data_IF_683012571900
#
_entry.id   IF_683012571900
#
_cell.length_a   1.000
_cell.length_b   1.000
_cell.length_c   1.000
_cell.angle_alpha   90.00
_cell.angle_beta   90.00
_cell.angle_gamma   90.00
#
_symmetry.space_group_name_H-M   'P 1'
#
loop_
_entity.id
_entity.type
_entity.pdbx_description
1 polymer ?
#
# COMPACT_ATOMS: atom_id res chain seq x y z
N UNK A 1 19.07 -5.95 -0.51
CA UNK A 1 19.23 -5.79 1.22
C UNK A 1 19.71 -5.35 1.66
N UNK A 2 20.28 -4.63 1.94
CA UNK A 2 21.61 -3.84 2.80
C UNK A 2 21.70 -5.07 3.73
N UNK A 3 23.12 -5.33 4.28
CA UNK A 3 23.53 -5.93 5.28
C UNK A 3 22.86 -5.68 6.66
N UNK A 4 22.63 -4.89 6.84
CA UNK A 4 21.73 -4.38 8.15
C UNK A 4 20.33 -4.74 8.16
N UNK A 5 19.62 -4.67 6.72
CA UNK A 5 18.40 -5.50 6.66
C UNK A 5 18.35 -6.67 7.12
N UNK A 6 18.91 -7.64 6.06
CA UNK A 6 19.51 -9.25 6.91
C UNK A 6 19.57 -9.32 8.28
N UNK A 7 20.58 -8.12 8.79
CA UNK A 7 20.68 -8.57 10.44
C UNK A 7 19.09 -8.31 11.55
N UNK A 8 18.53 -7.75 10.88
CA UNK A 8 17.28 -7.28 11.62
C UNK A 8 16.28 -8.42 11.28
N UNK A 9 16.32 -9.02 10.14
CA UNK A 9 15.53 -9.95 9.95
C UNK A 9 15.93 -11.17 10.61
N UNK A 10 17.29 -11.24 10.68
CA UNK A 10 17.93 -12.55 11.58
C UNK A 10 17.81 -12.56 12.78
N UNK A 11 18.19 -11.11 13.54
CA UNK A 11 18.18 -11.16 15.04
C UNK A 11 16.33 -11.65 15.47
N UNK A 12 15.46 -11.07 14.21
CA UNK A 12 14.09 -11.55 14.78
C UNK A 12 13.95 -13.06 14.62
N UNK A 13 14.30 -13.71 13.44
CA UNK A 13 14.37 -14.84 13.64
C UNK A 13 14.85 -15.71 14.46
N UNK A 14 16.16 -15.21 15.14
CA UNK A 14 16.35 -15.37 16.50
C UNK A 14 15.96 -15.32 17.83
N UNK A 15 15.16 -14.32 17.68
CA UNK A 15 14.18 -13.95 19.06
C UNK A 15 13.20 -15.48 18.95
N UNK A 16 12.77 -15.59 17.70
CA UNK A 16 11.47 -16.43 17.77
C UNK A 16 11.93 -17.97 17.58
N UNK A 17 13.08 -18.38 16.95
CA UNK A 17 13.70 -19.39 17.39
C UNK A 17 13.89 -19.52 19.03
N UNK A 18 14.54 -18.70 19.68
CA UNK A 18 14.91 -18.88 21.14
C UNK A 18 13.56 -19.08 21.78
N UNK A 19 12.81 -18.24 21.48
CA UNK A 19 10.78 -18.48 22.03
C UNK A 19 10.69 -20.19 21.53
N UNK A 20 10.17 -20.74 20.76
CA UNK A 20 10.43 -22.19 19.89
C UNK A 20 11.13 -22.61 20.94
N UNK A 21 12.50 -22.46 21.38
CA UNK A 21 12.92 -23.81 21.62
C UNK A 21 12.64 -23.56 23.23
N UNK A 22 12.29 -22.53 24.39
CA UNK A 22 11.87 -22.45 25.14
C UNK A 22 10.33 -23.08 25.05
N UNK A 23 9.46 -22.89 24.46
CA UNK A 23 8.33 -23.58 24.44
C UNK A 23 8.55 -24.74 24.29
N UNK A 24 9.18 -25.27 23.52
CA UNK A 24 9.43 -26.86 23.64
C UNK A 24 10.17 -27.79 24.56
N UNK A 25 10.98 -26.50 25.65
CA UNK A 25 12.11 -27.16 26.63
C UNK A 25 10.95 -26.93 27.85
N UNK A 26 9.88 -26.11 28.07
CA UNK A 26 8.96 -25.95 29.09
C UNK A 26 7.72 -27.22 28.81
N UNK A 27 7.67 -27.31 27.85
CA UNK A 27 6.66 -28.71 26.92
C UNK A 27 7.16 -29.81 27.92
N UNK A 28 8.28 -29.85 28.32
CA UNK A 28 8.87 -31.15 28.53
C UNK A 28 9.12 -31.38 30.16
N UNK A 29 9.09 -30.25 30.49
CA UNK A 29 9.43 -29.94 32.11
C UNK A 29 7.76 -30.05 32.91
N UNK A 30 6.46 -30.25 32.36
CA UNK A 30 5.40 -30.75 33.19
C UNK A 30 5.02 -29.33 33.96
N UNK A 31 5.33 -28.26 33.66
CA UNK A 31 4.87 -27.04 34.18
C UNK A 31 3.83 -26.88 33.85
N UNK A 32 2.57 -26.67 34.08
CA UNK A 32 1.25 -25.75 33.68
C UNK A 32 1.35 -24.56 33.54
N UNK A 33 1.72 -24.18 31.96
CA UNK A 33 1.36 -22.66 32.17
C UNK A 33 -0.11 -22.24 32.44
N UNK A 34 0.31 -21.31 32.94
CA UNK A 34 -1.23 -20.39 33.65
C UNK A 34 -2.45 -20.08 32.36
N UNK A 35 -3.25 -20.34 32.60
CA UNK A 35 -4.45 -19.90 31.41
C UNK A 35 -4.32 -18.80 30.67
N UNK A 36 -3.90 -17.69 31.31
CA UNK A 36 -3.88 -16.11 31.43
C UNK A 36 -2.56 -16.07 30.53
N UNK A 37 -0.87 -17.07 30.65
CA UNK A 37 0.12 -16.47 29.66
C UNK A 37 -0.19 -17.05 28.62
N UNK A 38 -1.01 -18.56 28.43
CA UNK A 38 -1.33 -18.95 27.50
C UNK A 38 -2.33 -18.28 26.72
N UNK A 39 -2.87 -17.55 27.35
CA UNK A 39 -4.19 -16.72 26.14
C UNK A 39 -3.09 -15.60 25.25
N UNK A 40 -1.79 -15.24 26.45
CA UNK A 40 -1.41 -13.90 25.96
C UNK A 40 -0.32 -14.26 25.26
N UNK A 41 0.17 -15.15 24.97
CA UNK A 41 1.00 -15.68 23.63
C UNK A 41 0.05 -16.26 22.56
N UNK A 42 -0.75 -16.46 22.82
CA UNK A 42 -1.94 -16.32 21.55
C UNK A 42 -2.44 -15.64 21.08
N UNK A 43 -2.78 -14.61 22.02
CA UNK A 43 -2.77 -13.21 21.43
C UNK A 43 -1.72 -12.91 20.97
N UNK A 44 -0.61 -13.12 20.97
CA UNK A 44 0.90 -12.38 20.63
C UNK A 44 1.28 -13.35 19.39
N UNK A 45 1.08 -14.40 19.19
CA UNK A 45 1.01 -15.38 17.83
C UNK A 45 -0.40 -14.62 17.08
N UNK A 46 -1.60 -15.06 17.09
CA UNK A 46 -2.46 -14.66 16.39
C UNK A 46 -2.14 -12.89 15.55
N UNK A 47 -1.13 -12.34 17.03
CA UNK A 47 -1.21 -11.01 16.00
C UNK A 47 -0.30 -10.94 15.32
N UNK A 48 0.55 -11.89 15.21
CA UNK A 48 1.91 -11.93 14.73
C UNK A 48 1.89 -12.98 12.81
N UNK A 49 0.75 -13.53 12.82
CA UNK A 49 0.05 -14.29 11.71
C UNK A 49 1.02 -13.07 10.74
N UNK A 50 2.18 -13.49 10.14
CA UNK A 50 3.13 -13.15 8.78
C UNK A 50 2.21 -11.83 8.17
N UNK A 51 1.96 -10.80 8.31
CA UNK A 51 2.02 -9.79 7.67
C UNK A 51 3.05 -9.90 6.78
N UNK A 52 3.20 -10.08 5.65
CA UNK A 52 4.53 -9.72 5.28
C UNK A 52 4.84 -8.60 4.95
N UNK A 53 6.07 -7.99 4.29
CA UNK A 53 6.36 -6.37 3.77
C UNK A 53 5.81 -5.77 3.24
N UNK A 54 4.23 -5.79 2.90
CA UNK A 54 2.86 -5.37 2.14
C UNK A 54 1.98 -4.38 3.92
N UNK A 55 2.53 -3.31 3.47
CA UNK A 55 1.12 -2.30 4.47
C UNK A 55 -0.21 -2.81 3.55
N UNK A 56 -1.18 -2.91 4.62
CA UNK A 56 -2.89 -3.06 3.80
C UNK A 56 -3.37 -2.29 4.35
N UNK A 57 -3.67 -0.92 3.63
CA UNK A 57 -4.74 -0.46 4.04
C UNK A 57 -6.09 -0.19 3.52
N UNK A 58 -7.52 -0.61 4.45
CA UNK A 58 -8.86 -0.45 3.84
C UNK A 58 -9.46 0.87 3.70
N UNK A 59 -9.92 1.01 2.30
CA UNK A 59 -10.42 1.90 1.96
C UNK A 59 -11.42 2.62 2.49
N UNK A 60 -12.46 1.88 2.06
CA UNK A 60 -13.96 1.41 2.06
C UNK A 60 -14.58 0.35 1.77
N UNK A 61 -15.38 0.09 3.08
CA UNK A 61 -16.14 -0.84 2.83
C UNK A 61 -17.73 -0.28 2.64
N UNK A 62 -18.49 -0.99 2.09
CA UNK A 62 -19.98 -0.73 0.92
C UNK A 62 -20.60 -1.94 1.00
N UNK A 63 -22.19 -1.77 2.07
CA UNK A 63 -23.59 -3.03 2.17
C UNK A 63 -23.89 -2.87 0.75
N UNK A 64 -23.73 -3.96 -0.08
CA UNK A 64 -25.12 -3.72 -1.66
C UNK A 64 -25.79 -5.04 -1.44
N UNK A 65 -27.08 -5.13 -2.27
CA UNK A 65 -28.13 -6.00 -1.74
C UNK A 65 -28.35 -6.29 -2.99
N UNK A 66 -28.72 -7.40 -3.31
CA UNK A 66 -29.43 -8.30 -4.51
C UNK A 66 -30.83 -8.71 -4.55
N UNK A 67 -31.50 -7.64 -5.29
CA UNK A 67 -33.37 -8.14 -4.60
C UNK A 67 -33.63 -9.45 -5.37
N UNK A 68 -34.62 -10.14 -4.59
CA UNK A 68 -35.00 -11.77 -4.97
C UNK A 68 -36.63 -11.75 -4.66
N UNK A 69 -37.35 -11.96 -5.21
CA UNK A 69 -38.77 -12.15 -5.22
C UNK A 69 -39.37 -12.68 -3.30
N UNK A 70 -38.40 -12.62 -2.59
CA UNK A 70 -39.13 -12.96 -1.13
C UNK A 70 -38.20 -11.83 -0.18
N UNK A 71 -37.43 -10.68 -0.72
CA UNK A 71 -36.36 -10.16 0.06
C UNK A 71 -35.50 -9.36 -0.29
N UNK A 72 -34.45 -9.19 -0.11
CA UNK A 72 -32.94 -8.66 -0.32
C UNK A 72 -32.11 -9.38 0.74
N UNK A 73 -30.97 -9.83 -0.61
CA UNK A 73 -29.71 -10.41 -0.08
C UNK A 73 -28.35 -9.49 0.39
N UNK A 74 -28.11 -9.36 1.34
CA UNK A 74 -27.15 -7.95 1.38
C UNK A 74 -25.55 -8.75 1.31
N UNK A 75 -25.01 -8.03 0.89
CA UNK A 75 -23.28 -8.84 0.59
C UNK A 75 -22.72 -7.25 1.01
N UNK A 76 -21.59 -7.40 1.64
CA UNK A 76 -20.48 -6.25 1.51
C UNK A 76 -19.21 -6.13 0.38
N UNK A 77 -18.76 -5.11 0.08
CA UNK A 77 -18.11 -4.61 -0.56
C UNK A 77 -16.76 -4.30 0.15
N UNK A 78 -15.81 -4.62 -0.04
CA UNK A 78 -14.54 -3.35 0.25
C UNK A 78 -13.42 -3.34 -0.74
N UNK A 79 -12.96 -2.09 -0.84
CA UNK A 79 -11.61 -1.42 -1.77
C UNK A 79 -10.99 -1.68 -0.41
N UNK A 80 -9.62 -2.01 -0.94
CA UNK A 80 -8.26 -2.38 -0.29
C UNK A 80 -7.52 -1.84 -1.61
N UNK A 81 -6.16 -1.23 -0.77
CA UNK A 81 -4.89 -0.50 -1.13
C UNK A 81 -3.53 -1.34 -0.47
N UNK A 82 -2.86 -1.83 -1.35
CA UNK A 82 -2.06 -2.55 -0.44
C UNK A 82 -0.25 -2.10 -0.83
N UNK A 83 0.51 -1.83 -0.32
CA UNK A 83 1.99 -1.65 -0.87
C UNK A 83 3.40 -2.00 0.29
N UNK A 84 4.44 -1.84 -0.58
CA UNK A 84 5.43 -1.89 0.31
C UNK A 84 6.40 -1.01 0.74
N UNK A 85 5.42 0.17 0.40
CA UNK A 85 6.92 1.67 0.95
C UNK A 85 7.56 2.11 -0.20
N UNK A 86 7.92 0.68 -0.87
CA UNK A 86 9.25 0.82 -2.23
C UNK A 86 9.05 1.27 -3.22
N UNK A 87 8.07 2.01 -3.66
CA UNK A 87 7.66 1.94 -5.00
C UNK A 87 6.12 0.70 -5.97
N UNK A 88 6.28 -0.14 -5.14
CA UNK A 88 5.07 -1.44 -5.55
C UNK A 88 4.04 -1.18 -4.47
N UNK A 89 3.33 -0.70 -5.08
CA UNK A 89 1.46 -0.39 -4.68
C UNK A 89 0.57 -1.56 -5.66
N UNK A 90 -0.63 -1.61 -5.12
CA UNK A 90 -1.75 -2.23 -5.74
C UNK A 90 -2.59 -2.20 -4.44
N UNK A 91 -4.14 -1.94 -5.54
CA UNK A 91 -5.65 -2.36 -5.32
C UNK A 91 -6.26 -3.27 -5.69
N UNK A 92 -7.22 -3.55 -4.78
CA UNK A 92 -8.25 -4.74 -4.54
C UNK A 92 -9.56 -4.31 -4.33
N UNK A 93 -10.93 -5.16 -4.93
CA UNK A 93 -11.99 -5.09 -4.73
C UNK A 93 -12.57 -6.55 -4.54
N UNK A 94 -12.89 -6.56 -2.76
CA UNK A 94 -13.22 -7.75 -2.42
C UNK A 94 -15.27 -7.82 -2.89
N UNK A 95 -15.85 -8.83 -3.17
CA UNK A 95 -17.39 -9.00 -2.16
C UNK A 95 -17.00 -10.37 -1.68
N UNK A 96 -18.41 -10.33 -0.64
CA UNK A 96 -18.56 -11.28 0.39
C UNK A 96 -19.68 -11.58 1.02
N UNK A 97 -20.10 -12.21 1.52
CA UNK A 97 -21.56 -12.30 2.43
C UNK A 97 -21.07 -11.49 3.88
N UNK A 98 -20.07 -11.74 4.41
CA UNK A 98 -19.14 -10.97 5.62
C UNK A 98 -17.89 -10.14 5.28
N UNK A 99 -18.30 -9.53 6.21
CA UNK A 99 -16.57 -8.26 5.87
C UNK A 99 -15.38 -8.52 5.63
N UNK A 100 -15.26 -9.80 6.95
CA UNK A 100 -13.65 -10.38 6.91
C UNK A 100 -13.64 -10.73 5.20
N UNK A 101 -14.41 -12.29 5.18
CA UNK A 101 -13.92 -12.43 3.63
C UNK A 101 -14.04 -11.61 2.54
N UNK A 102 -15.20 -10.51 2.77
CA UNK A 102 -14.71 -9.35 1.45
C UNK A 102 -13.55 -8.66 1.56
N UNK A 103 -12.87 -8.33 3.14
CA UNK A 103 -11.51 -7.39 3.55
C UNK A 103 -10.47 -8.48 2.67
N UNK A 104 -10.39 -9.68 2.93
CA UNK A 104 -9.70 -10.78 2.37
C UNK A 104 -9.32 -10.78 1.23
N UNK A 105 -10.61 -11.30 0.88
CA UNK A 105 -10.70 -11.16 -0.87
C UNK A 105 -10.09 -9.69 -1.79
N UNK A 106 -10.38 -8.70 -1.01
CA UNK A 106 -9.78 -7.23 -1.33
C UNK A 106 -8.53 -7.50 -1.32
N UNK A 107 -7.83 -7.85 -0.60
CA UNK A 107 -6.68 -8.06 -0.17
C UNK A 107 -5.11 -9.14 -1.06
N UNK A 108 -6.05 -10.33 -0.99
CA UNK A 108 -5.71 -11.55 -2.36
C UNK A 108 -5.20 -10.41 -4.00
N UNK A 109 -6.61 -10.00 -4.13
CA UNK A 109 -7.03 -9.09 -5.34
C UNK A 109 -5.79 -7.87 -5.22
N UNK A 110 -5.69 -7.02 -4.43
CA UNK A 110 -4.58 -6.15 -5.03
C UNK A 110 -3.16 -6.48 -4.78
N UNK A 111 -2.63 -7.67 -4.01
CA UNK A 111 -1.32 -8.60 -4.44
C UNK A 111 -1.67 -8.78 -5.66
N UNK A 112 -2.74 -9.47 -6.35
CA UNK A 112 -2.19 -9.65 -7.69
C UNK A 112 -2.46 -8.31 -8.86
N UNK A 113 -2.51 -7.12 -8.23
CA UNK A 113 -2.69 -6.12 -8.96
C UNK A 113 -1.84 -4.87 -8.55
N UNK A 114 -0.22 -5.34 -8.55
CA UNK A 114 0.34 -4.57 -8.19
C UNK A 114 1.32 -3.90 -9.46
N UNK A 115 1.56 -2.37 -9.32
CA UNK A 115 1.85 -1.63 -10.20
C UNK A 115 3.71 -1.24 -9.69
N UNK A 116 4.47 -0.90 -10.07
CA UNK A 116 6.08 -0.55 -9.71
C UNK A 116 5.74 0.92 -10.28
N UNK A 117 6.04 2.08 -9.11
CA UNK A 117 6.16 3.43 -8.69
C UNK A 117 7.75 3.83 -8.98
N UNK A 118 8.45 4.02 -10.43
CA UNK A 118 9.81 4.77 -9.83
C UNK A 118 9.74 6.45 -8.64
N UNK A 119 10.21 5.93 -8.01
CA UNK A 119 10.38 7.22 -6.94
C UNK A 119 11.39 7.83 -7.19
N UNK A 120 11.46 9.36 -7.11
CA UNK A 120 12.74 10.42 -7.24
C UNK A 120 13.29 10.45 -5.64
N UNK A 121 14.70 10.74 -5.19
CA UNK A 121 15.49 10.25 -4.28
C UNK A 121 14.48 9.48 -3.46
N UNK A 122 13.91 8.31 -3.84
CA UNK A 122 13.29 7.71 -2.95
C UNK A 122 12.02 8.07 -2.03
N UNK A 123 11.81 9.30 -2.85
CA UNK A 123 10.23 9.98 -1.94
C UNK A 123 9.75 10.67 -2.52
N UNK A 124 10.09 11.37 -3.62
CA UNK A 124 9.23 12.33 -4.10
C UNK A 124 8.94 11.91 -5.77
N UNK A 125 8.19 12.24 -6.69
CA UNK A 125 8.12 11.91 -8.23
C UNK A 125 8.36 13.00 -9.25
N UNK A 126 9.10 12.18 -10.19
CA UNK A 126 9.68 12.89 -11.26
C UNK A 126 8.94 14.38 -12.10
N UNK A 127 7.94 13.91 -12.44
CA UNK A 127 7.43 15.22 -12.93
C UNK A 127 5.62 14.70 -12.47
N UNK A 128 5.02 16.09 -13.34
CA UNK A 128 3.72 16.40 -12.52
C UNK A 128 2.96 15.36 -13.27
N UNK A 129 1.69 14.61 -13.11
CA UNK A 129 0.55 13.14 -13.25
C UNK A 129 -0.53 13.41 -13.31
N UNK A 130 -0.72 13.05 -14.50
CA UNK A 130 -2.39 13.13 -14.81
C UNK A 130 -3.07 11.85 -15.32
N UNK A 131 -4.53 11.69 -14.41
CA UNK A 131 -5.51 10.37 -14.52
C UNK A 131 -6.76 10.72 -14.70
N UNK A 132 -7.54 10.02 -15.31
CA UNK A 132 -8.36 9.67 -15.34
C UNK A 132 -9.48 8.80 -15.40
N UNK A 133 -10.06 8.63 -14.61
CA UNK A 133 -11.39 7.74 -14.19
C UNK A 133 -12.73 7.98 -14.16
N UNK A 134 -13.54 7.25 -15.55
CA UNK A 134 -14.92 8.09 -15.66
C UNK A 134 -14.89 9.66 -15.65
N UNK A 135 -16.17 9.81 -14.64
CA UNK A 135 -15.86 11.67 -14.57
C UNK A 135 -14.59 12.32 -13.49
N UNK A 136 -13.95 11.37 -13.01
CA UNK A 136 -13.18 11.77 -11.82
C UNK A 136 -11.76 11.74 -12.36
N UNK A 137 -10.79 13.27 -12.18
CA UNK A 137 -9.82 13.50 -12.67
C UNK A 137 -8.89 13.86 -11.58
N UNK A 138 -7.84 13.57 -11.31
CA UNK A 138 -6.09 13.51 -10.59
C UNK A 138 -5.64 13.82 -10.72
N UNK A 139 -5.21 15.14 -10.59
CA UNK A 139 -3.63 15.52 -10.60
C UNK A 139 -2.78 15.70 -9.21
N UNK A 140 -1.54 14.96 -9.64
CA UNK A 140 -0.53 14.80 -8.69
C UNK A 140 0.37 15.61 -9.77
N UNK A 141 0.72 16.73 -8.41
CA UNK A 141 1.83 17.30 -8.65
C UNK A 141 2.83 17.16 -8.02
N UNK A 142 4.19 16.94 -8.70
CA UNK A 142 5.42 16.85 -7.92
C UNK A 142 6.06 17.60 -7.44
N UNK A 143 6.22 17.24 -5.98
CA UNK A 143 7.17 18.24 -5.34
C UNK A 143 8.75 18.10 -4.95
N UNK A 144 9.53 19.38 -4.53
CA UNK A 144 11.12 19.08 -4.31
C UNK A 144 10.45 18.00 -2.86
N UNK A 145 11.63 17.64 -2.48
CA UNK A 145 12.19 16.41 -1.39
C UNK A 145 11.91 17.58 -0.41
N UNK A 146 11.04 17.00 0.65
CA UNK A 146 10.77 17.87 1.92
C UNK A 146 9.93 18.52 2.05
N UNK A 147 8.50 18.56 1.19
CA UNK A 147 7.39 19.00 0.85
C UNK A 147 6.24 18.69 1.64
N UNK A 148 6.44 17.42 2.08
CA UNK A 148 5.52 16.54 2.85
C UNK A 148 4.35 16.55 1.81
N UNK A 149 3.12 15.59 2.59
CA UNK A 149 2.31 14.85 1.50
C UNK A 149 1.09 15.42 1.86
N UNK A 150 0.73 16.33 0.81
CA UNK A 150 -0.97 17.25 1.14
C UNK A 150 -1.89 16.59 -0.37
N UNK A 151 -2.76 15.91 0.46
CA UNK A 151 -3.58 14.70 -0.36
C UNK A 151 -4.78 14.66 0.49
N UNK A 152 -6.03 14.25 0.00
CA UNK A 152 -7.25 13.78 0.76
C UNK A 152 -6.87 12.23 1.13
N UNK A 153 -7.96 11.92 2.04
CA UNK A 153 -7.43 10.73 2.53
C UNK A 153 -7.49 9.49 1.55
N UNK A 154 -8.26 9.51 1.18
CA UNK A 154 -7.68 7.87 -0.07
C UNK A 154 -6.57 8.08 -0.73
N UNK A 155 -6.06 9.23 -1.43
CA UNK A 155 -5.32 9.81 -2.35
C UNK A 155 -4.04 9.40 -1.14
N UNK A 156 -4.04 9.95 -0.14
CA UNK A 156 -2.68 10.21 0.66
C UNK A 156 -2.31 8.50 1.63
N UNK A 157 -3.39 7.64 1.69
CA UNK A 157 -3.67 6.28 1.79
C UNK A 157 -2.43 5.47 0.67
N UNK A 158 -2.72 5.43 -0.71
CA UNK A 158 -2.18 5.46 -1.93
C UNK A 158 -0.48 5.88 -1.57
N UNK A 159 -0.46 6.85 -1.96
CA UNK A 159 1.02 7.58 -1.78
C UNK A 159 1.44 7.17 -0.58
N UNK A 160 1.28 7.40 0.16
CA UNK A 160 1.90 6.51 1.57
C UNK A 160 2.31 4.78 1.60
N UNK A 161 1.43 4.28 1.00
CA UNK A 161 1.13 2.75 0.39
C UNK A 161 2.83 2.74 -0.99
N UNK A 162 2.57 3.17 -1.35
CA UNK A 162 3.62 3.28 -2.94
C UNK A 162 4.95 4.50 -2.14
N UNK A 163 4.96 4.66 -1.23
CA UNK A 163 6.68 5.56 0.00
C UNK A 163 6.79 6.66 -1.29
N UNK A 164 6.06 7.43 -1.46
CA UNK A 164 5.77 8.65 -1.66
C UNK A 164 5.17 9.36 -1.29
N UNK A 165 5.98 10.13 0.07
CA UNK A 165 5.62 11.40 0.50
C UNK A 165 6.07 13.10 0.16
N UNK A 166 6.33 13.16 -0.75
CA UNK A 166 6.07 14.47 -1.17
C UNK A 166 5.37 14.57 -2.54
N UNK A 167 4.20 15.05 -2.46
CA UNK A 167 3.01 15.41 -3.74
C UNK A 167 1.92 16.25 -2.86
N UNK A 168 1.63 17.08 -3.88
CA UNK A 168 0.31 17.66 -3.84
C UNK A 168 -0.75 16.65 -4.82
N UNK A 169 -1.83 16.61 -4.21
CA UNK A 169 -2.85 15.82 -4.96
C UNK A 169 -4.03 16.48 -5.22
N UNK A 170 -4.84 16.84 -6.23
CA UNK A 170 -5.89 17.55 -6.60
C UNK A 170 -6.88 16.73 -7.03
N UNK A 171 -8.30 16.78 -6.66
CA UNK A 171 -9.39 16.06 -7.36
C UNK A 171 -10.57 16.42 -8.06
N UNK A 172 -10.57 16.43 -9.29
CA UNK A 172 -11.82 17.36 -10.18
C UNK A 172 -12.32 16.26 -10.31
N UNK A 173 -13.79 16.47 -10.15
CA UNK A 173 -15.39 15.82 -10.20
C UNK A 173 -15.54 15.27 -8.94
N UNK A 174 -16.38 14.33 -9.96
CA UNK A 174 -17.07 13.53 -8.90
C UNK A 174 -16.20 12.08 -8.09
N UNK A 175 -16.28 12.63 -6.25
CA UNK A 175 -15.41 12.12 -5.58
C UNK A 175 -15.75 10.64 -5.06
N UNK A 176 -16.28 9.60 -6.09
CA UNK A 176 -16.27 8.33 -5.70
C UNK A 176 -15.61 7.26 -5.50
N UNK A 177 -14.71 6.93 -3.81
CA UNK A 177 -13.61 6.39 -3.66
C UNK A 177 -13.31 5.44 -4.41
N UNK A 178 -13.58 4.46 -5.57
CA UNK A 178 -13.45 3.56 -6.61
C UNK A 178 -13.31 4.22 -7.86
N UNK A 179 -13.77 5.25 -8.27
CA UNK A 179 -12.99 6.38 -9.22
C UNK A 179 -11.97 6.83 -8.59
N UNK A 180 -11.93 7.52 -7.79
CA UNK A 180 -10.42 7.96 -7.58
C UNK A 180 -9.32 7.12 -7.05
N UNK A 181 -9.63 6.18 -6.52
CA UNK A 181 -8.57 5.22 -6.39
C UNK A 181 -7.99 5.10 -7.90
N UNK A 182 -8.99 4.30 -9.41
CA UNK A 182 -8.77 3.79 -10.16
C UNK A 182 -7.73 5.40 -11.19
N UNK A 183 -8.67 6.31 -10.62
CA UNK A 183 -7.96 7.16 -11.89
C UNK A 183 -6.38 7.74 -10.78
N UNK A 184 -5.91 7.73 -9.82
CA UNK A 184 -4.82 7.97 -9.06
C UNK A 184 -3.89 6.79 -9.32
N UNK A 185 -4.17 5.64 -9.64
CA UNK A 185 -3.49 4.42 -10.33
C UNK A 185 -3.38 4.82 -11.57
N UNK A 186 -4.07 5.18 -12.86
CA UNK A 186 -3.65 5.65 -13.80
C UNK A 186 -2.82 6.87 -13.70
N UNK A 187 -3.27 7.41 -13.10
CA UNK A 187 -1.87 8.38 -13.07
C UNK A 187 -0.31 7.98 -13.02
N UNK A 188 -0.38 7.35 -11.86
CA UNK A 188 1.29 6.59 -11.42
C UNK A 188 1.45 5.65 -12.68
N UNK A 189 0.26 4.65 -13.17
CA UNK A 189 1.20 4.02 -14.23
C UNK A 189 1.84 5.06 -15.45
N UNK A 190 1.34 5.90 -15.95
CA UNK A 190 2.33 6.95 -16.57
C UNK A 190 3.32 7.55 -15.69
N UNK A 191 3.27 7.16 -14.83
CA UNK A 191 4.84 8.20 -14.22
C UNK A 191 5.60 7.11 -15.05
N UNK A 192 6.98 7.71 -14.74
CA UNK A 192 8.12 7.73 -15.81
C UNK A 192 9.48 7.88 -15.05
N UNK A 193 10.44 7.34 -14.93
CA UNK A 193 11.47 8.02 -14.59
C UNK A 193 12.63 9.04 -15.04
N UNK A 194 13.24 9.75 -14.23
CA UNK A 194 14.17 10.52 -15.03
C UNK A 194 15.04 10.05 -16.05
N UNK A 195 15.61 8.79 -15.56
CA UNK A 195 16.28 7.81 -16.56
C UNK A 195 15.84 7.63 -18.19
N UNK A 196 14.78 7.29 -17.80
CA UNK A 196 13.89 6.97 -18.92
C UNK A 196 13.52 8.51 -19.54
N UNK A 197 13.25 9.34 -19.39
CA UNK A 197 13.13 10.63 -19.76
C UNK A 197 14.47 11.06 -20.81
N UNK A 198 15.46 10.97 -19.81
CA UNK A 198 17.01 11.30 -20.64
C UNK A 198 16.92 10.26 -21.75
N UNK A 199 16.83 9.29 -21.68
CA UNK A 199 17.13 8.97 -22.79
C UNK A 199 16.20 8.74 -24.06
N UNK A 200 14.93 9.19 -23.61
CA UNK A 200 13.66 9.54 -25.05
C UNK A 200 14.69 11.00 -25.49
N UNK A 201 15.22 11.73 -24.47
CA UNK A 201 15.39 13.14 -24.72
C UNK A 201 16.85 13.63 -25.85
N UNK A 202 17.32 12.02 -25.71
CA UNK A 202 19.00 11.89 -26.46
C UNK A 202 19.64 13.11 -25.23
N UNK A 203 19.47 13.17 -24.00
CA UNK A 203 20.22 14.46 -23.27
C UNK A 203 20.80 13.84 -21.37
N UNK A 204 21.92 14.26 -21.39
CA UNK A 204 22.65 14.07 -20.15
C UNK A 204 21.73 14.15 -19.11
N UNK A 205 21.19 13.13 -18.22
CA UNK A 205 21.20 13.03 -16.82
C UNK A 205 20.96 14.02 -15.95
N UNK A 206 22.29 14.82 -15.82
CA UNK A 206 22.14 15.92 -14.87
C UNK A 206 22.05 17.13 -15.61
N UNK A 207 21.74 17.34 -16.89
CA UNK A 207 20.93 18.37 -17.73
C UNK A 207 19.57 18.45 -16.81
N UNK A 208 18.49 17.27 -17.17
CA UNK A 208 17.47 17.27 -16.61
C UNK A 208 17.42 17.56 -14.90
N UNK A 209 18.30 17.02 -14.21
CA UNK A 209 18.22 17.59 -12.70
C UNK A 209 18.44 18.84 -12.81
N UNK A 210 19.35 19.58 -13.71
CA UNK A 210 19.37 20.77 -13.28
C UNK A 210 17.87 22.01 -13.99
N UNK A 211 17.51 21.60 -14.77
CA UNK A 211 16.25 21.74 -15.36
C UNK A 211 15.10 21.75 -14.11
N UNK A 212 15.01 20.87 -13.65
CA UNK A 212 14.02 20.36 -12.37
C UNK A 212 13.89 21.43 -10.96
N UNK A 213 15.40 22.15 -10.59
CA UNK A 213 15.76 22.36 -9.58
C UNK A 213 15.39 24.17 -10.25
N UNK A 214 15.42 24.50 -11.64
CA UNK A 214 15.90 25.97 -12.26
C UNK A 214 14.06 26.03 -12.39
N UNK A 215 13.37 24.91 -12.15
CA UNK A 215 11.43 25.08 -12.14
C UNK A 215 11.51 25.10 -13.88
N UNK A 216 12.50 24.90 -14.56
CA UNK A 216 11.96 24.37 -16.20
C UNK A 216 11.84 23.35 -16.77
N UNK A 217 10.17 23.05 -16.79
CA UNK A 217 9.28 21.73 -17.61
C UNK A 217 10.08 21.86 -18.51
#
# INVERSE_FOLDING_TARGET
ATDWEKDQVYKNAESVDMTMQRLTQERGRGENLDSVEAEELNQEAMWGENKGPWMENLIMVDQVQKVVPGGTVPRFRALTVVGNINGAVGFGVGKAEDIQDATEKSFRNAKKNIIIVDRYFGRALYHDLYGKHNGCRVWIYARPVNTELRAGRITAAIMEAAGIMDATVRIDGPMNPYSVVRATFNALSKHRSIVHHARVRGRRILSLYRQRELGIN
#
